data_IF_397025870541
#
_entry.id   IF_397025870541
#
_cell.length_a   1.000
_cell.length_b   1.000
_cell.length_c   1.000
_cell.angle_alpha   90.00
_cell.angle_beta   90.00
_cell.angle_gamma   90.00
#
_symmetry.space_group_name_H-M   'P 1'
#
loop_
_entity.id
_entity.type
_entity.pdbx_description
1 polymer ?
#
# COMPACT_ATOMS: atom_id res chain seq x y z
N UNK A 1 12.20 5.40 25.76
CA UNK A 1 11.41 5.88 24.54
C UNK A 1 11.81 6.85 23.42
N UNK A 2 13.08 6.79 22.35
CA UNK A 2 13.29 7.36 21.64
C UNK A 2 12.10 8.46 20.42
N UNK A 3 12.51 9.64 19.97
CA UNK A 3 11.46 10.22 19.27
C UNK A 3 11.47 9.82 17.84
N UNK A 4 12.13 8.65 17.12
CA UNK A 4 11.80 8.20 16.74
C UNK A 4 10.85 7.11 16.73
N UNK A 5 11.06 6.17 17.70
CA UNK A 5 10.02 5.12 18.23
C UNK A 5 8.61 5.82 18.38
N UNK A 6 8.16 6.83 18.75
CA UNK A 6 6.89 7.33 18.60
C UNK A 6 6.58 7.52 17.05
N UNK A 7 7.25 8.34 16.55
CA UNK A 7 7.22 8.47 15.25
C UNK A 7 6.74 6.81 14.70
N UNK A 8 7.60 6.09 14.38
CA UNK A 8 6.98 4.63 13.78
C UNK A 8 5.81 4.10 14.35
N UNK A 9 5.80 4.56 15.60
CA UNK A 9 4.30 3.98 16.44
C UNK A 9 3.21 4.77 15.78
N UNK A 10 3.11 6.04 15.37
CA UNK A 10 2.12 6.74 15.02
C UNK A 10 1.75 6.58 13.41
N UNK A 11 3.07 6.22 12.81
CA UNK A 11 2.69 5.81 11.30
C UNK A 11 2.28 4.63 11.15
N UNK A 12 2.53 3.44 12.39
CA UNK A 12 2.05 2.42 12.27
C UNK A 12 0.67 2.48 12.43
N UNK A 13 0.08 2.95 13.63
CA UNK A 13 -1.13 2.80 14.01
C UNK A 13 -2.17 3.57 12.99
N UNK A 14 -1.28 4.90 12.22
CA UNK A 14 -2.11 5.27 10.84
C UNK A 14 -2.30 4.39 9.76
N UNK A 15 -1.41 3.47 9.42
CA UNK A 15 -1.76 2.19 8.46
C UNK A 15 -2.55 1.41 9.56
N UNK A 16 -2.37 0.96 10.09
CA UNK A 16 -3.77 0.54 11.45
C UNK A 16 -5.16 1.06 11.19
N UNK A 17 -5.09 2.23 11.29
CA UNK A 17 -6.52 3.12 10.75
C UNK A 17 -7.18 2.84 9.74
N UNK A 18 -6.08 2.80 8.81
CA UNK A 18 -6.71 3.38 7.09
C UNK A 18 -7.68 1.61 6.55
N UNK A 19 -6.32 1.01 7.03
CA UNK A 19 -6.67 -0.82 7.00
C UNK A 19 -7.86 -1.52 7.44
N UNK A 20 -8.39 -0.65 8.60
CA UNK A 20 -9.23 -0.40 9.36
C UNK A 20 -10.60 -0.54 8.67
N UNK A 21 -10.09 0.79 8.09
CA UNK A 21 -11.83 1.99 7.14
C UNK A 21 -12.35 0.45 6.17
N UNK A 22 -10.94 -0.42 5.13
CA UNK A 22 -11.78 -0.72 4.72
C UNK A 22 -12.71 -2.28 4.36
N UNK A 23 -12.87 -2.31 5.66
CA UNK A 23 -13.44 -3.47 6.32
C UNK A 23 -14.56 -3.40 7.11
N UNK A 24 -15.58 -3.68 7.36
CA UNK A 24 -17.14 -3.92 7.18
C UNK A 24 -16.96 -4.00 8.83
N UNK A 25 -17.61 -3.33 9.72
CA UNK A 25 -17.69 -3.17 11.27
C UNK A 25 -17.86 -2.30 12.28
N UNK A 26 -17.18 -0.92 11.78
CA UNK A 26 -17.87 0.11 12.89
C UNK A 26 -18.53 1.09 12.29
N UNK A 27 -19.56 1.38 12.83
CA UNK A 27 -21.18 2.06 12.31
C UNK A 27 -21.29 2.72 12.85
N UNK A 28 -21.14 2.91 13.83
CA UNK A 28 -21.53 4.45 15.45
C UNK A 28 -20.87 5.02 15.07
N UNK A 29 -19.50 4.78 15.20
CA UNK A 29 -18.24 6.35 15.50
C UNK A 29 -18.24 6.99 13.89
N UNK A 30 -18.54 6.57 12.87
CA UNK A 30 -18.13 7.18 11.71
C UNK A 30 -18.82 8.66 11.38
N UNK A 31 -20.15 8.82 11.90
CA UNK A 31 -20.29 10.07 11.09
C UNK A 31 -19.36 11.43 11.35
N UNK A 32 -18.30 11.50 12.02
CA UNK A 32 -17.50 12.78 11.72
C UNK A 32 -16.52 12.53 11.32
N UNK A 33 -16.21 11.28 10.95
CA UNK A 33 -14.86 10.61 10.45
C UNK A 33 -15.68 10.82 8.64
N UNK A 34 -16.48 9.82 8.49
CA UNK A 34 -16.91 9.74 7.29
C UNK A 34 -16.93 10.82 6.45
N UNK A 35 -17.36 12.34 6.89
CA UNK A 35 -17.27 13.63 6.03
C UNK A 35 -15.54 13.72 5.41
N UNK A 36 -14.97 13.67 6.77
CA UNK A 36 -13.76 13.37 6.49
C UNK A 36 -12.44 12.67 5.47
N UNK A 37 -13.00 11.70 5.21
CA UNK A 37 -12.60 10.45 4.13
C UNK A 37 -13.29 10.83 2.92
N UNK A 38 -14.48 10.73 3.03
CA UNK A 38 -15.08 11.30 1.67
C UNK A 38 -14.93 12.05 0.83
N UNK A 39 -14.18 13.45 1.43
CA UNK A 39 -13.87 14.59 1.04
C UNK A 39 -12.35 14.75 0.70
N UNK A 40 -11.88 13.38 1.05
CA UNK A 40 -10.28 13.00 0.84
C UNK A 40 -10.30 12.15 -0.51
N UNK A 41 -10.86 11.01 -0.50
CA UNK A 41 -11.18 10.65 -1.93
C UNK A 41 -11.17 11.47 -3.07
N UNK A 42 -10.37 11.49 -3.90
CA UNK A 42 -9.97 12.44 -4.88
C UNK A 42 -10.50 11.86 -6.22
N UNK A 43 -11.78 12.29 -6.51
CA UNK A 43 -12.75 11.42 -8.32
C UNK A 43 -12.63 12.13 -9.48
N UNK A 44 -11.65 13.68 -9.18
CA UNK A 44 -11.40 14.30 -10.36
C UNK A 44 -10.37 13.80 -10.72
N UNK A 45 -10.51 13.39 -12.31
CA UNK A 45 -9.54 13.40 -13.36
C UNK A 45 -8.11 13.63 -12.83
N UNK A 46 -7.87 15.66 -12.80
CA UNK A 46 -7.37 16.10 -12.67
C UNK A 46 -6.40 16.35 -11.61
N UNK A 47 -7.02 16.01 -10.48
CA UNK A 47 -6.65 15.89 -9.18
C UNK A 47 -5.75 14.72 -8.64
N UNK A 48 -6.65 13.76 -9.47
CA UNK A 48 -5.71 12.10 -9.65
C UNK A 48 -4.28 12.23 -10.46
N UNK A 49 -4.23 13.10 -11.47
CA UNK A 49 -3.05 13.16 -12.31
C UNK A 49 -2.34 13.64 -11.32
N UNK A 50 -2.85 14.85 -10.46
CA UNK A 50 -1.75 15.55 -9.80
C UNK A 50 -0.95 14.64 -8.42
N UNK A 51 -1.96 13.96 -8.02
CA UNK A 51 -1.04 13.16 -7.13
C UNK A 51 -0.37 12.10 -7.79
N UNK A 52 -1.30 11.57 -8.83
CA UNK A 52 -0.04 10.31 -9.24
C UNK A 52 1.43 10.88 -9.66
N UNK A 53 1.57 12.54 -10.53
CA UNK A 53 2.08 12.65 -10.69
C UNK A 53 3.57 13.28 -9.37
N UNK A 54 2.73 13.25 -8.84
CA UNK A 54 3.77 13.77 -7.04
C UNK A 54 4.50 12.21 -6.94
N UNK A 55 3.99 10.99 -7.44
CA UNK A 55 4.10 9.37 -6.83
C UNK A 55 5.14 9.27 -7.47
N UNK A 56 4.85 9.09 -8.65
CA UNK A 56 5.80 8.47 -9.82
C UNK A 56 5.14 8.21 -11.24
N UNK A 57 5.78 8.15 -12.08
CA UNK A 57 5.08 7.88 -13.64
C UNK A 57 4.82 6.44 -13.56
N UNK A 58 4.11 6.16 -14.41
CA UNK A 58 3.49 4.89 -14.51
C UNK A 58 2.27 4.32 -15.23
N UNK A 59 2.58 3.14 -15.82
CA UNK A 59 1.16 2.58 -16.87
C UNK A 59 -0.03 2.36 -16.09
N UNK A 60 -0.73 2.41 -16.05
CA UNK A 60 -1.97 1.55 -15.73
C UNK A 60 -2.05 0.69 -16.66
N UNK A 61 -2.84 -0.72 -15.89
CA UNK A 61 -2.58 -1.82 -16.66
C UNK A 61 -4.18 -1.53 -17.32
N UNK A 62 -4.49 -2.60 -17.96
CA UNK A 62 -5.43 -2.63 -19.10
C UNK A 62 -6.76 -3.61 -17.76
N UNK A 63 -7.86 -2.81 -18.03
CA UNK A 63 -9.36 -3.17 -16.89
C UNK A 63 -9.11 -2.63 -15.59
N UNK A 64 -7.90 -1.61 -15.25
CA UNK A 64 -7.46 -1.08 -14.31
C UNK A 64 -7.93 0.58 -13.94
N UNK A 65 -8.43 0.52 -13.22
CA UNK A 65 -8.91 1.98 -12.61
C UNK A 65 -8.02 2.77 -11.82
N UNK A 66 -7.29 3.91 -11.22
CA UNK A 66 -6.75 4.65 -10.54
C UNK A 66 -7.63 5.74 -9.61
N UNK A 67 -7.60 5.45 -8.24
CA UNK A 67 -8.01 6.31 -7.39
C UNK A 67 -7.13 6.70 -6.59
N UNK A 68 -7.18 8.30 -6.29
CA UNK A 68 -6.33 8.51 -5.54
C UNK A 68 -7.22 9.35 -4.19
N UNK A 69 -6.23 9.74 -2.79
CA UNK A 69 -6.77 9.99 -2.03
C UNK A 69 -5.31 10.66 -0.99
N UNK A 70 -5.53 11.80 -0.62
CA UNK A 70 -5.08 12.80 0.78
C UNK A 70 -5.17 12.87 2.00
N UNK A 71 -4.39 12.13 2.15
CA UNK A 71 -5.04 12.67 4.28
C UNK A 71 -3.65 12.79 4.87
N UNK A 72 -3.88 13.81 5.93
CA UNK A 72 -2.80 14.37 6.33
C UNK A 72 -1.29 14.48 5.94
N UNK A 73 -0.92 15.06 4.67
CA UNK A 73 0.35 15.13 3.87
C UNK A 73 0.53 13.64 3.44
N UNK A 74 -0.48 12.06 3.57
CA UNK A 74 -0.12 11.45 3.12
C UNK A 74 -0.81 10.86 1.75
N UNK A 75 -0.04 11.11 0.14
CA UNK A 75 -0.89 10.79 -0.71
C UNK A 75 -0.85 9.18 -0.85
N UNK A 76 -1.90 9.04 -1.66
CA UNK A 76 -1.90 7.29 -1.37
C UNK A 76 -2.62 7.58 -3.03
N UNK A 77 -2.40 6.32 -4.01
CA UNK A 77 -2.62 6.05 -5.16
C UNK A 77 -3.51 4.10 -4.90
N UNK A 78 -4.79 4.13 -5.43
CA UNK A 78 -5.34 3.07 -4.98
C UNK A 78 -5.63 2.65 -6.64
N UNK A 79 -4.55 1.58 -7.61
CA UNK A 79 -5.15 1.03 -8.66
C UNK A 79 -5.54 -0.37 -8.42
N UNK A 80 -7.11 -0.71 -8.92
CA UNK A 80 -7.61 -1.50 -9.41
C UNK A 80 -8.49 -1.85 -10.32
N UNK A 81 -8.77 -3.11 -10.32
CA UNK A 81 -8.93 -3.53 -11.40
C UNK A 81 -10.86 -3.90 -11.23
N UNK A 82 -11.44 -3.53 -13.15
CA UNK A 82 -13.04 -2.92 -13.16
C UNK A 82 -13.63 -4.48 -12.74
N UNK A 83 -13.21 -5.55 -12.50
CA UNK A 83 -13.68 -6.85 -12.21
C UNK A 83 -12.76 -7.87 -11.63
N UNK A 84 -13.43 -8.05 -10.17
CA UNK A 84 -12.71 -8.70 -8.66
C UNK A 84 -11.72 -9.81 -9.35
N UNK A 85 -10.93 -10.04 -8.78
CA UNK A 85 -9.59 -11.14 -8.49
C UNK A 85 -8.64 -11.01 -9.11
N UNK A 86 -8.41 -9.84 -9.96
CA UNK A 86 -6.93 -9.43 -9.94
C UNK A 86 -5.97 -8.35 -8.75
N UNK A 87 -5.25 -8.75 -8.72
CA UNK A 87 -3.85 -8.07 -7.88
C UNK A 87 -4.48 -6.42 -7.95
N UNK A 88 -4.19 -5.94 -6.76
CA UNK A 88 -4.42 -4.58 -6.28
C UNK A 88 -3.16 -3.96 -6.30
N UNK A 89 -2.50 -2.70 -6.89
CA UNK A 89 -0.95 -2.16 -6.72
C UNK A 89 -1.89 -0.94 -5.69
N UNK A 90 -1.53 -0.66 -4.62
CA UNK A 90 -1.20 0.55 -3.92
C UNK A 90 0.12 1.58 -3.56
N UNK A 91 0.34 2.59 -3.89
CA UNK A 91 1.15 3.17 -3.61
C UNK A 91 1.45 4.68 -2.22
N UNK A 92 1.51 4.68 -1.22
CA UNK A 92 1.43 5.98 -0.35
C UNK A 92 2.78 6.48 -0.34
N UNK A 93 2.68 7.74 -0.75
CA UNK A 93 3.94 8.69 -0.82
C UNK A 93 3.74 9.60 0.46
N UNK A 94 4.97 9.36 1.49
CA UNK A 94 5.11 10.26 2.72
C UNK A 94 5.66 11.50 2.51
N UNK A 95 5.53 12.67 3.09
CA UNK A 95 5.98 13.88 3.06
C UNK A 95 7.67 13.76 3.03
N UNK A 96 8.09 14.73 2.27
CA UNK A 96 9.77 14.33 2.26
C UNK A 96 10.59 14.85 3.42
N UNK A 97 9.60 15.61 4.77
CA UNK A 97 10.24 15.69 6.17
C UNK A 97 10.26 14.90 6.67
N UNK A 98 9.42 13.49 6.37
CA UNK A 98 9.37 12.53 7.18
C UNK A 98 10.37 11.72 6.63
N UNK A 99 11.73 11.71 7.26
CA UNK A 99 12.94 10.93 6.77
C UNK A 99 12.37 9.26 7.19
N UNK A 100 11.83 8.79 5.63
CA UNK A 100 11.74 7.12 5.91
C UNK A 100 12.90 6.49 5.29
N UNK A 101 13.16 6.06 6.02
CA UNK A 101 14.49 4.84 6.06
C UNK A 101 13.98 3.52 5.26
N UNK A 102 14.26 3.50 3.88
CA UNK A 102 13.32 2.02 3.21
C UNK A 102 13.82 0.90 4.19
N UNK A 103 15.29 0.80 4.38
CA UNK A 103 16.07 -0.35 5.06
C UNK A 103 15.64 -0.43 6.92
N UNK A 104 15.11 0.51 7.24
CA UNK A 104 14.31 0.53 8.11
C UNK A 104 13.07 -0.12 7.95
N UNK A 105 12.37 0.55 7.54
CA UNK A 105 11.15 -0.25 6.90
C UNK A 105 10.66 -1.29 6.66
N UNK A 106 11.86 -2.04 5.86
CA UNK A 106 11.84 -3.30 5.56
C UNK A 106 12.08 -4.37 6.56
N UNK A 107 13.30 -3.62 7.24
CA UNK A 107 13.65 -4.52 8.94
C UNK A 107 11.72 -4.24 9.66
N UNK A 108 11.38 -3.39 9.98
CA UNK A 108 10.03 -3.67 10.58
C UNK A 108 9.24 -4.26 10.65
N UNK A 109 9.07 -4.44 8.94
CA UNK A 109 7.87 -5.33 8.48
C UNK A 109 8.32 -6.83 8.31
N UNK A 110 9.50 -6.94 8.33
CA UNK A 110 10.19 -8.36 8.86
C UNK A 110 10.31 -8.64 10.25
N UNK A 111 10.67 -7.80 11.52
CA UNK A 111 9.91 -8.13 12.55
C UNK A 111 8.66 -8.45 12.67
N UNK A 112 7.20 -7.58 12.05
CA UNK A 112 6.40 -7.70 12.29
C UNK A 112 5.50 -8.78 12.06
N UNK A 113 6.15 -9.16 10.69
CA UNK A 113 5.22 -10.63 10.28
C UNK A 113 5.47 -11.62 10.97
N UNK A 114 6.08 -12.06 12.01
CA UNK A 114 6.36 -13.32 12.79
C UNK A 114 5.19 -12.60 14.26
N UNK A 115 4.47 -10.99 14.30
CA UNK A 115 3.54 -11.04 15.44
C UNK A 115 2.26 -10.09 14.71
N UNK A 116 1.35 -10.81 15.07
CA UNK A 116 0.11 -10.88 14.07
C UNK A 116 -0.30 -9.70 13.70
N UNK A 117 0.32 -9.60 12.72
CA UNK A 117 0.19 -8.51 11.67
C UNK A 117 -1.48 -8.26 11.19
N UNK A 118 -2.07 -7.23 10.95
CA UNK A 118 -3.98 -6.72 11.45
C UNK A 118 -4.55 -7.64 11.94
N UNK A 119 -5.32 -6.97 13.16
CA UNK A 119 -6.22 -7.33 13.46
C UNK A 119 -7.66 -7.90 12.85
N UNK A 120 -7.20 -8.66 11.57
CA UNK A 120 -8.68 -8.81 10.47
C UNK A 120 -7.90 -10.53 10.75
N UNK A 121 -8.08 -11.09 11.36
CA UNK A 121 -8.17 -12.55 11.53
C UNK A 121 -6.97 -13.09 10.07
N UNK A 122 -6.40 -12.38 9.87
CA UNK A 122 -5.28 -13.07 8.70
C UNK A 122 -3.89 -13.27 9.48
N UNK A 123 -3.37 -14.84 9.21
CA UNK A 123 -2.14 -14.88 9.85
C UNK A 123 -1.12 -15.00 8.32
N UNK A 124 -0.42 -13.77 8.72
CA UNK A 124 0.40 -13.74 7.31
C UNK A 124 1.98 -14.22 7.72
N UNK A 125 2.24 -15.10 6.92
CA UNK A 125 3.87 -15.51 7.47
C UNK A 125 4.90 -15.10 5.85
N UNK A 126 5.83 -14.78 6.03
CA UNK A 126 7.29 -14.65 5.10
C UNK A 126 7.38 -15.38 4.26
N UNK A 127 6.88 -15.46 3.40
CA UNK A 127 7.74 -16.14 1.95
C UNK A 127 9.09 -16.19 1.75
N UNK A 128 9.91 -14.91 1.70
CA UNK A 128 11.18 -14.36 1.27
C UNK A 128 10.95 -12.99 0.66
N UNK A 129 12.20 -12.93 -0.25
CA UNK A 129 11.76 -11.35 -0.82
C UNK A 129 12.37 -12.11 -2.42
N UNK A 130 12.04 -11.14 -3.13
CA UNK A 130 12.60 -10.58 -4.74
C UNK A 130 12.68 -9.62 -5.14
N UNK A 131 14.18 -9.46 -5.80
CA UNK A 131 14.63 -8.25 -6.40
C UNK A 131 13.49 -7.91 -6.98
N UNK A 132 13.34 -6.56 -7.23
CA UNK A 132 12.41 -6.13 -8.32
C UNK A 132 13.28 -4.51 -9.02
N UNK A 133 13.10 -4.16 -10.21
CA UNK A 133 13.85 -3.12 -10.12
C UNK A 133 13.39 -1.98 -11.37
N UNK A 134 13.20 -1.09 -10.86
CA UNK A 134 12.18 0.00 -11.30
C UNK A 134 12.65 1.51 -11.07
N UNK A 135 12.82 2.28 -11.49
CA UNK A 135 13.61 3.93 -11.47
C UNK A 135 14.28 4.34 -11.45
N UNK A 136 15.28 2.69 -11.99
CA UNK A 136 17.19 3.04 -11.61
C UNK A 136 17.17 2.02 -10.61
N UNK A 137 16.30 1.69 -9.95
CA UNK A 137 16.66 1.45 -8.40
C UNK A 137 16.31 -0.21 -8.10
N UNK A 138 17.14 -0.83 -7.49
CA UNK A 138 16.78 -2.02 -7.07
C UNK A 138 16.08 -2.13 -5.63
N UNK A 139 14.70 -2.62 -5.73
CA UNK A 139 13.93 -2.94 -4.32
C UNK A 139 13.50 -4.11 -4.16
N UNK A 140 14.04 -4.83 -2.60
CA UNK A 140 13.83 -5.83 -2.64
C UNK A 140 12.15 -6.28 -2.21
N UNK A 141 11.36 -6.50 -3.08
CA UNK A 141 10.12 -6.88 -2.40
C UNK A 141 9.70 -8.20 -1.15
N UNK A 142 9.36 -7.93 -0.20
CA UNK A 142 8.99 -8.42 0.72
C UNK A 142 7.42 -9.33 0.52
N UNK A 143 7.75 -10.80 -0.17
CA UNK A 143 6.43 -11.88 -0.54
C UNK A 143 5.69 -12.07 0.61
N UNK A 144 4.47 -12.19 1.16
CA UNK A 144 3.84 -12.43 2.36
C UNK A 144 2.54 -13.03 1.93
N UNK A 145 2.19 -14.18 2.41
CA UNK A 145 0.98 -15.09 2.09
C UNK A 145 -0.02 -15.13 3.58
N UNK A 146 -0.89 -15.27 3.03
CA UNK A 146 -2.08 -14.84 4.36
C UNK A 146 -3.13 -15.60 3.96
N UNK A 147 -3.97 -16.40 5.07
CA UNK A 147 -5.19 -17.19 5.14
C UNK A 147 -5.92 -16.10 5.78
N UNK A 148 -7.39 -16.01 4.78
CA UNK A 148 -8.60 -15.13 5.47
C UNK A 148 -9.37 -16.03 6.28
N UNK A 149 -10.41 -15.57 7.09
CA UNK A 149 -11.04 -16.07 7.84
C UNK A 149 -12.50 -17.17 7.31
N UNK A 150 -12.72 -16.75 5.98
CA UNK A 150 -13.11 -17.82 4.50
C UNK A 150 -12.52 -18.70 4.02
N UNK A 151 -10.99 -18.72 4.23
CA UNK A 151 -10.19 -19.83 3.44
C UNK A 151 -9.57 -19.35 2.28
N UNK A 152 -9.45 -18.09 2.09
CA UNK A 152 -8.93 -17.95 0.99
C UNK A 152 -7.38 -17.72 1.13
N UNK A 153 -6.62 -18.02 -0.04
CA UNK A 153 -5.19 -17.32 0.35
C UNK A 153 -4.54 -16.31 -0.67
N UNK A 154 -3.88 -15.16 0.46
CA UNK A 154 -4.37 -14.28 -0.36
C UNK A 154 -2.25 -13.80 -0.09
N UNK A 155 -1.82 -13.42 -1.65
CA UNK A 155 -0.50 -12.91 -1.36
C UNK A 155 -0.82 -11.42 -1.27
N UNK A 156 0.58 -11.03 -1.13
CA UNK A 156 1.39 -9.88 -0.72
C UNK A 156 2.64 -9.14 -1.30
N UNK A 157 2.93 -8.19 -1.96
CA UNK A 157 4.54 -8.34 -2.23
C UNK A 157 4.57 -6.46 -1.42
N UNK A 158 5.26 -6.24 -1.01
CA UNK A 158 5.60 -5.24 -0.56
C UNK A 158 6.90 -4.56 -0.62
N UNK A 159 7.11 -3.13 -0.79
CA UNK A 159 8.44 -2.61 -0.71
C UNK A 159 8.55 -0.88 -0.65
N UNK A 160 9.76 -0.57 -0.74
CA UNK A 160 10.12 1.26 -0.63
C UNK A 160 10.68 1.24 -1.72
N UNK A 161 10.35 2.72 -1.86
CA UNK A 161 11.22 3.28 -2.94
C UNK A 161 11.18 4.71 -3.12
N UNK A 162 11.88 5.29 -3.52
CA UNK A 162 12.13 6.62 -3.43
C UNK A 162 11.40 7.71 -4.93
N UNK A 163 10.17 7.65 -4.59
CA UNK A 163 9.13 8.75 -5.37
C UNK A 163 9.42 10.32 -5.99
N UNK A 164 8.85 10.85 -6.27
CA UNK A 164 9.04 12.22 -7.35
C UNK A 164 9.22 13.27 -5.66
N UNK A 165 8.43 12.78 -4.96
CA UNK A 165 8.49 13.99 -3.31
C UNK A 165 8.33 13.67 -2.47
N UNK A 166 9.60 12.09 -2.14
CA UNK A 166 9.54 11.73 -1.11
C UNK A 166 9.73 9.95 -0.74
N UNK A 167 9.39 9.39 0.26
CA UNK A 167 9.90 7.90 0.07
C UNK A 167 8.06 7.23 -0.48
N UNK A 168 8.29 6.38 -1.17
CA UNK A 168 6.90 5.18 -1.33
C UNK A 168 6.90 4.41 -0.96
N UNK A 169 5.36 3.59 -0.26
CA UNK A 169 5.84 2.73 -0.05
C UNK A 169 4.82 1.96 -1.14
N UNK A 170 5.29 0.88 -1.54
CA UNK A 170 4.02 -0.24 -2.84
C UNK A 170 4.03 -1.52 -2.02
N UNK A 171 2.72 -1.13 -2.15
CA UNK A 171 1.78 -3.06 -1.42
C UNK A 171 0.83 -3.53 -2.93
N UNK A 172 1.36 -5.08 -3.46
CA UNK A 172 0.72 -5.16 -4.35
C UNK A 172 -0.09 -6.55 -3.31
N UNK A 173 -1.41 -6.57 -3.81
CA UNK A 173 -1.93 -7.73 -2.88
C UNK A 173 -3.44 -8.08 -3.95
N UNK A 174 -3.73 -9.54 -3.86
CA UNK A 174 -4.35 -10.05 -4.35
C UNK A 174 -4.60 -11.57 -3.99
N UNK A 175 -5.79 -12.14 -4.48
CA UNK A 175 -5.89 -13.88 -4.21
C UNK A 175 -5.11 -14.61 -5.24
N UNK A 176 -4.37 -15.59 -3.90
CA UNK A 176 -3.27 -16.08 -5.01
C UNK A 176 -3.85 -17.52 -6.14
N UNK A 177 -4.64 -17.81 -6.21
CA UNK A 177 -5.98 -18.44 -7.16
C UNK A 177 -5.98 -17.84 -8.39
N UNK A 178 -5.73 -16.61 -8.44
CA UNK A 178 -6.26 -15.49 -9.43
C UNK A 178 -4.66 -14.16 -9.54
N UNK A 179 -3.90 -14.77 -9.27
CA UNK A 179 -2.55 -13.92 -9.29
C UNK A 179 -2.28 -14.19 -10.46
N UNK A 180 -2.09 -12.79 -11.04
CA UNK A 180 -1.58 -12.68 -12.63
C UNK A 180 0.14 -12.36 -12.15
N UNK A 181 1.00 -12.82 -12.37
CA UNK A 181 2.50 -12.30 -12.00
C UNK A 181 2.78 -11.51 -13.32
N UNK A 182 2.57 -11.95 -14.87
CA UNK A 182 2.72 -11.44 -15.61
C UNK A 182 2.41 -9.71 -15.59
N UNK A 183 1.19 -9.25 -15.10
CA UNK A 183 0.13 -8.59 -14.54
C UNK A 183 0.87 -7.11 -13.51
N UNK A 184 1.55 -7.65 -12.98
CA UNK A 184 2.44 -7.25 -11.87
C UNK A 184 3.87 -6.85 -12.24
N UNK A 185 4.67 -7.71 -12.54
CA UNK A 185 6.05 -7.59 -13.78
C UNK A 185 5.76 -6.33 -14.38
N UNK A 186 4.55 -6.21 -15.33
CA UNK A 186 4.39 -5.17 -16.10
C UNK A 186 3.74 -3.62 -15.72
N UNK A 187 3.16 -4.24 -14.28
CA UNK A 187 3.26 -2.21 -13.65
C UNK A 187 4.49 -2.22 -13.02
N UNK A 188 5.16 -2.88 -12.38
CA UNK A 188 6.54 -2.68 -11.74
C UNK A 188 7.53 -2.28 -12.52
N UNK A 189 7.91 -2.91 -14.57
CA UNK A 189 8.32 -2.01 -15.38
C UNK A 189 8.04 -0.88 -15.53
N UNK A 190 6.45 -0.50 -15.46
CA UNK A 190 6.07 0.33 -15.88
C UNK A 190 6.48 1.98 -14.86
N UNK A 191 6.76 2.00 -13.82
CA UNK A 191 7.23 2.59 -13.02
C UNK A 191 8.69 3.27 -13.17
N UNK A 192 8.57 4.77 -13.69
CA UNK A 192 9.51 5.81 -13.79
C UNK A 192 9.90 7.03 -12.96
#
# INVERSE_FOLDING_TARGET
MSRNTKIAIGILAGLLVICMCLGAGALLTLRSFGKAITQSIKTNPTDIAQIASGIAQFDTPPGYKVNAMSIFGIDMLVIAPTYPGKPIFMMMQYPANQNFDSDQFQKQIEQSVGQQYFGRGMNFRNLGQTPAYFRGQRVDLIIMEGTTNTGKTILEEMGAFQGNNGSVLLSIMGERATWEQATVDTFLHSIR
#
